data_IF_412200156365
#
_entry.id   IF_412200156365
#
_cell.length_a   1.000
_cell.length_b   1.000
_cell.length_c   1.000
_cell.angle_alpha   90.00
_cell.angle_beta   90.00
_cell.angle_gamma   90.00
#
_symmetry.space_group_name_H-M   'P 1'
#
loop_
_entity.id
_entity.type
_entity.pdbx_description
1 polymer ?
#
# COMPACT_ATOMS: atom_id res chain seq x y z
N UNK A 1 -28.84 52.30 71.21
CA UNK A 1 -27.38 52.10 71.36
C UNK A 1 -26.26 51.55 70.19
N UNK A 2 -25.27 52.66 70.14
CA UNK A 2 -24.01 52.62 69.20
C UNK A 2 -24.37 52.41 67.55
N UNK A 3 -24.28 52.31 66.30
CA UNK A 3 -23.17 53.67 65.94
C UNK A 3 -22.63 53.63 64.71
N UNK A 4 -22.57 54.65 64.05
CA UNK A 4 -21.75 54.48 62.77
C UNK A 4 -21.86 54.10 61.56
N UNK A 5 -21.14 55.02 60.43
CA UNK A 5 -20.48 54.52 59.21
C UNK A 5 -20.45 53.72 58.38
N UNK A 6 -20.31 53.53 57.21
CA UNK A 6 -19.36 53.73 56.36
C UNK A 6 -19.58 53.55 54.08
N UNK A 7 -19.17 54.46 54.17
CA UNK A 7 -19.63 54.63 52.06
C UNK A 7 -18.29 53.98 51.55
N UNK A 8 -17.97 53.61 51.41
CA UNK A 8 -16.91 52.24 49.93
C UNK A 8 -18.06 52.62 48.37
N UNK A 9 -17.58 53.56 47.65
CA UNK A 9 -17.16 54.04 46.35
C UNK A 9 -16.16 52.07 45.61
N UNK A 10 -16.97 51.70 44.86
CA UNK A 10 -16.16 50.63 43.63
C UNK A 10 -16.43 51.06 42.55
N UNK A 11 -15.76 52.26 41.14
CA UNK A 11 -15.44 51.72 40.24
C UNK A 11 -15.25 50.59 39.43
N UNK A 12 -16.48 51.58 37.97
CA UNK A 12 -16.48 50.58 36.89
C UNK A 12 -14.91 50.53 36.21
N UNK A 13 -14.86 48.98 35.93
CA UNK A 13 -14.04 48.05 35.01
C UNK A 13 -14.90 47.83 33.60
N UNK A 14 -14.28 48.68 32.67
CA UNK A 14 -14.13 48.42 31.11
C UNK A 14 -13.95 47.24 30.74
N UNK A 15 -14.04 46.19 30.38
CA UNK A 15 -13.81 44.68 30.15
C UNK A 15 -12.99 45.30 28.59
N UNK A 16 -11.76 45.64 28.16
CA UNK A 16 -11.20 45.47 27.14
C UNK A 16 -10.75 43.67 26.39
N UNK A 17 -12.19 43.59 25.59
CA UNK A 17 -11.99 42.27 24.29
C UNK A 17 -10.06 42.27 24.17
N UNK A 18 -9.58 41.34 24.08
CA UNK A 18 -8.49 41.00 23.87
C UNK A 18 -8.53 39.59 23.11
N UNK A 19 -9.13 39.90 21.46
CA UNK A 19 -9.03 38.80 20.49
C UNK A 19 -7.61 38.32 20.89
N UNK A 20 -7.50 37.19 21.73
CA UNK A 20 -6.38 36.45 21.43
C UNK A 20 -6.71 35.36 20.00
N UNK A 21 -5.77 35.82 19.28
CA UNK A 21 -5.72 34.38 18.05
C UNK A 21 -5.64 33.44 18.37
N UNK A 22 -6.53 32.07 18.23
CA UNK A 22 -6.19 31.06 17.73
C UNK A 22 -5.38 30.74 17.22
N UNK A 23 -3.92 30.02 17.81
CA UNK A 23 -2.66 29.59 17.14
C UNK A 23 -3.51 27.92 17.00
N UNK A 24 -4.56 27.48 16.03
CA UNK A 24 -4.47 26.20 16.11
C UNK A 24 -3.27 25.64 15.27
N UNK A 25 -2.93 24.76 15.87
CA UNK A 25 -1.58 23.70 15.77
C UNK A 25 -1.90 22.78 14.19
N UNK A 26 -2.14 23.43 13.23
CA UNK A 26 -1.88 22.22 11.84
C UNK A 26 -1.04 21.53 11.91
N UNK A 27 -1.31 20.21 12.37
CA UNK A 27 -0.52 18.78 12.26
C UNK A 27 -0.49 18.49 10.99
N UNK A 28 1.09 18.48 10.15
CA UNK A 28 1.12 17.53 8.69
C UNK A 28 1.33 16.55 9.43
N UNK A 29 0.19 15.54 9.04
CA UNK A 29 0.40 14.00 9.04
C UNK A 29 1.13 13.25 7.65
N UNK A 30 2.13 12.62 8.30
CA UNK A 30 3.39 11.64 7.26
C UNK A 30 1.36 10.76 7.08
N UNK A 31 1.40 10.79 5.72
CA UNK A 31 0.87 9.88 5.19
C UNK A 31 0.48 8.34 5.78
N UNK A 32 -0.19 7.65 6.83
CA UNK A 32 -0.11 6.35 7.10
C UNK A 32 0.51 5.38 6.53
N UNK A 33 1.87 4.69 6.51
CA UNK A 33 2.13 3.38 6.04
C UNK A 33 0.90 2.63 5.86
N UNK A 34 0.46 1.63 4.90
CA UNK A 34 -0.52 0.82 4.94
C UNK A 34 0.73 -0.42 5.28
N UNK A 35 0.43 -1.46 5.92
CA UNK A 35 1.24 -2.31 6.08
C UNK A 35 0.21 -3.81 5.67
N UNK A 36 1.23 -4.88 5.38
CA UNK A 36 0.85 -5.94 4.67
C UNK A 36 1.70 -6.82 4.28
N UNK A 37 1.68 -8.17 4.79
CA UNK A 37 2.23 -9.32 4.62
C UNK A 37 1.96 -9.88 2.99
N UNK A 38 2.88 -10.46 2.30
CA UNK A 38 3.34 -11.31 1.14
C UNK A 38 4.06 -12.35 1.23
N UNK A 39 3.40 -13.54 0.86
CA UNK A 39 3.75 -15.12 1.65
C UNK A 39 3.35 -15.69 -0.07
N UNK A 40 4.04 -16.62 -0.24
CA UNK A 40 3.94 -17.45 -1.29
C UNK A 40 3.82 -18.91 -1.20
N UNK A 41 3.56 -20.42 -1.28
CA UNK A 41 4.28 -21.80 -1.26
C UNK A 41 3.92 -21.80 0.04
N UNK A 42 3.27 -21.77 0.70
CA UNK A 42 2.59 -22.20 2.29
C UNK A 42 2.16 -23.44 2.66
N UNK A 43 0.59 -23.40 2.07
CA UNK A 43 -0.10 -24.10 2.49
C UNK A 43 -0.31 -25.62 2.35
N UNK A 44 0.60 -26.59 3.19
CA UNK A 44 0.72 -27.72 3.23
C UNK A 44 0.44 -28.45 4.78
N UNK A 45 -0.10 -27.39 5.95
CA UNK A 45 -0.14 -27.35 7.43
C UNK A 45 1.08 -28.31 7.68
N UNK A 46 2.16 -27.68 7.71
CA UNK A 46 3.42 -27.78 7.50
C UNK A 46 3.88 -27.12 9.20
N UNK A 47 4.88 -27.99 10.14
CA UNK A 47 5.43 -26.66 11.42
C UNK A 47 6.19 -25.48 10.61
N UNK A 48 6.87 -25.52 9.15
CA UNK A 48 7.20 -24.06 8.87
C UNK A 48 6.26 -23.19 8.48
N UNK A 49 5.26 -23.63 7.57
CA UNK A 49 3.97 -22.61 7.04
C UNK A 49 3.54 -22.08 8.40
N UNK A 50 3.02 -22.89 10.10
CA UNK A 50 3.27 -22.14 11.39
C UNK A 50 3.72 -21.09 11.89
N UNK A 51 4.87 -21.37 11.64
CA UNK A 51 6.48 -20.58 12.07
C UNK A 51 6.03 -19.31 11.09
N UNK A 52 5.97 -19.29 9.61
CA UNK A 52 5.93 -17.82 9.01
C UNK A 52 4.63 -17.41 9.32
N UNK A 53 3.46 -18.34 9.54
CA UNK A 53 2.31 -17.55 9.88
C UNK A 53 2.32 -16.72 11.13
N UNK A 54 3.29 -17.14 12.53
CA UNK A 54 3.24 -16.55 13.35
C UNK A 54 4.23 -15.51 12.83
N UNK A 55 5.06 -15.84 12.33
CA UNK A 55 6.00 -14.51 12.06
C UNK A 55 4.94 -13.49 11.13
N UNK A 56 4.24 -13.42 10.48
CA UNK A 56 3.32 -12.55 9.41
C UNK A 56 2.18 -11.95 10.88
N UNK A 57 1.97 -12.86 11.59
CA UNK A 57 0.71 -12.00 12.58
C UNK A 57 1.39 -10.96 13.86
N UNK A 58 2.97 -11.56 14.02
CA UNK A 58 3.54 -10.36 14.88
C UNK A 58 3.86 -9.07 14.25
N UNK A 59 3.63 -9.23 12.86
CA UNK A 59 3.44 -8.10 12.43
C UNK A 59 2.52 -6.67 12.61
N UNK A 60 1.36 -7.72 13.07
CA UNK A 60 0.01 -6.99 13.10
C UNK A 60 -0.33 -6.58 11.91
N UNK A 61 -0.30 -7.13 10.62
CA UNK A 61 -0.36 -6.53 9.05
C UNK A 61 -1.73 -6.08 9.05
N UNK A 62 -2.52 -5.23 8.26
CA UNK A 62 -3.54 -4.49 7.93
C UNK A 62 -4.20 -5.73 7.43
N UNK A 63 -3.61 -6.43 6.12
CA UNK A 63 -4.33 -7.41 5.67
C UNK A 63 -2.64 -8.62 4.88
N UNK A 64 -3.24 -9.42 4.62
CA UNK A 64 -2.07 -10.82 3.78
C UNK A 64 -2.04 -10.69 2.06
N UNK A 65 -1.55 -10.50 1.52
CA UNK A 65 -1.59 -11.18 -0.36
C UNK A 65 -1.06 -12.79 0.29
N UNK A 66 -1.10 -13.35 -1.28
CA UNK A 66 -0.74 -14.46 -0.92
C UNK A 66 0.18 -14.58 -2.99
N UNK A 67 1.55 -15.43 -3.16
CA UNK A 67 1.79 -15.86 -4.25
C UNK A 67 1.54 -16.65 -5.26
N UNK A 68 -0.05 -17.27 -4.70
CA UNK A 68 -0.39 -18.51 -4.56
C UNK A 68 0.09 -19.74 -4.52
N UNK A 69 -0.56 -21.23 -5.40
CA UNK A 69 -0.10 -22.44 -4.10
C UNK A 69 -0.12 -22.36 -2.40
N UNK A 70 -1.92 -21.95 -2.42
CA UNK A 70 -3.01 -21.89 -1.28
C UNK A 70 -2.68 -23.43 -0.36
N UNK A 71 -3.04 -24.16 -1.83
CA UNK A 71 -3.69 -25.61 -0.70
C UNK A 71 -3.09 -26.39 -1.83
N UNK A 72 -1.78 -27.13 -0.91
CA UNK A 72 -1.15 -28.55 -1.10
C UNK A 72 -2.38 -29.45 -1.19
N UNK A 73 -1.71 -30.88 -1.27
CA UNK A 73 -1.21 -31.26 -2.42
C UNK A 73 -1.91 -30.83 -3.62
N UNK A 74 -3.32 -30.62 -4.26
CA UNK A 74 -4.30 -30.80 -4.87
C UNK A 74 -5.22 -29.55 -5.17
N UNK A 75 -5.03 -28.75 -4.45
CA UNK A 75 -6.31 -27.67 -4.01
C UNK A 75 -7.70 -28.15 -3.69
N UNK A 76 -7.46 -29.56 -3.07
CA UNK A 76 -8.95 -30.31 -2.59
C UNK A 76 -9.41 -29.29 -1.49
N UNK A 77 -11.01 -29.42 -1.89
CA UNK A 77 -12.50 -28.99 -0.51
C UNK A 77 -11.89 -29.33 0.63
N UNK A 78 -11.54 -30.49 0.80
CA UNK A 78 -11.18 -31.59 1.93
C UNK A 78 -10.04 -30.61 3.19
N UNK A 79 -8.72 -30.22 2.27
CA UNK A 79 -7.77 -29.39 3.04
C UNK A 79 -7.85 -28.32 3.28
N UNK A 80 -8.58 -27.40 2.39
CA UNK A 80 -8.65 -26.00 2.02
C UNK A 80 -8.82 -25.34 3.35
N UNK A 81 -9.89 -25.89 4.10
CA UNK A 81 -9.68 -25.32 5.48
C UNK A 81 -8.51 -25.50 6.68
N UNK A 82 -8.07 -26.71 6.57
CA UNK A 82 -6.81 -27.07 7.46
C UNK A 82 -5.41 -25.94 6.98
N UNK A 83 -5.13 -25.98 5.77
CA UNK A 83 -3.98 -25.56 4.88
C UNK A 83 -3.94 -23.69 5.47
N UNK A 84 -5.51 -23.51 5.20
CA UNK A 84 -5.49 -21.91 5.20
C UNK A 84 -5.79 -21.43 6.51
N UNK A 85 -7.60 -21.92 6.54
CA UNK A 85 -8.11 -21.58 7.69
C UNK A 85 -7.45 -21.64 9.31
N UNK A 86 -6.38 -22.32 9.68
CA UNK A 86 -5.85 -23.06 10.73
C UNK A 86 -5.03 -21.42 11.26
N UNK A 87 -4.72 -20.45 10.04
CA UNK A 87 -3.53 -19.91 10.26
C UNK A 87 -4.18 -18.76 10.11
N UNK A 88 -4.76 -18.29 8.93
CA UNK A 88 -5.29 -16.94 8.25
C UNK A 88 -6.91 -16.63 8.68
N UNK A 89 -7.54 -17.83 9.16
CA UNK A 89 -9.02 -17.43 9.38
C UNK A 89 -9.33 -15.74 10.30
N UNK A 90 -8.66 -15.23 10.96
CA UNK A 90 -8.84 -13.95 11.63
C UNK A 90 -8.48 -12.57 10.59
N UNK A 91 -8.23 -12.73 9.25
CA UNK A 91 -7.96 -12.33 7.98
C UNK A 91 -9.08 -12.62 6.90
N UNK A 92 -9.69 -13.59 6.94
CA UNK A 92 -10.94 -14.20 6.00
C UNK A 92 -12.31 -13.16 6.13
N UNK A 93 -12.41 -12.41 5.26
CA UNK A 93 -14.31 -12.48 5.26
C UNK A 93 -14.86 -13.22 4.58
N UNK A 94 -16.51 -13.17 5.40
CA UNK A 94 -17.14 -14.06 4.59
C UNK A 94 -16.48 -15.92 5.19
N UNK A 95 -15.65 -16.28 6.05
CA UNK A 95 -15.18 -17.12 6.40
C UNK A 95 -15.96 -18.51 7.13
N UNK A 96 -16.63 -19.67 6.73
CA UNK A 96 -16.96 -20.73 6.83
C UNK A 96 -16.40 -21.97 7.36
N UNK A 97 -15.31 -21.32 7.95
CA UNK A 97 -14.16 -22.77 8.24
C UNK A 97 -14.29 -23.16 9.55
N UNK A 98 -13.57 -24.01 10.25
CA UNK A 98 -13.80 -24.55 11.59
C UNK A 98 -13.00 -23.93 12.86
N UNK A 99 -11.93 -22.91 12.50
CA UNK A 99 -10.70 -22.33 13.11
C UNK A 99 -11.43 -20.78 13.91
N UNK A 100 -12.39 -20.52 13.92
CA UNK A 100 -12.70 -19.33 14.38
C UNK A 100 -13.79 -18.32 13.53
N UNK A 101 -14.80 -17.38 13.57
CA UNK A 101 -14.99 -16.37 13.09
C UNK A 101 -15.01 -16.01 11.71
N UNK A 102 -13.88 -15.67 11.31
CA UNK A 102 -12.97 -15.17 10.50
C UNK A 102 -13.37 -13.37 10.90
N UNK A 103 -12.75 -13.06 9.42
CA UNK A 103 -12.95 -11.30 9.87
C UNK A 103 -14.01 -10.79 9.53
N UNK A 104 -14.67 -9.66 9.91
CA UNK A 104 -15.85 -8.64 9.80
C UNK A 104 -15.36 -8.43 8.46
N UNK A 105 -14.74 -7.91 7.88
CA UNK A 105 -13.96 -7.45 5.92
C UNK A 105 -13.14 -8.16 5.73
N UNK A 106 -12.83 -8.83 4.62
CA UNK A 106 -11.91 -9.36 4.33
C UNK A 106 -10.85 -8.43 4.09
N UNK A 107 -9.69 -9.54 4.31
CA UNK A 107 -8.14 -9.08 4.77
C UNK A 107 -7.28 -9.92 4.31
N UNK A 108 -7.38 -10.79 3.38
CA UNK A 108 -7.42 -11.64 2.97
C UNK A 108 -7.20 -11.87 1.45
N UNK A 109 -6.17 -11.71 0.83
CA UNK A 109 -5.94 -11.75 -1.33
C UNK A 109 -5.00 -12.20 -1.94
N UNK A 110 -5.78 -13.34 -1.98
CA UNK A 110 -4.65 -14.62 -2.40
C UNK A 110 -4.89 -14.70 -4.02
N UNK A 111 -3.96 -15.08 -4.74
CA UNK A 111 -3.53 -15.17 -6.29
C UNK A 111 -3.51 -16.88 -6.29
N UNK A 112 -4.26 -17.41 -7.48
CA UNK A 112 -4.26 -19.19 -7.63
C UNK A 112 -2.53 -19.81 -8.27
N UNK A 113 -2.33 -20.37 -7.40
CA UNK A 113 -1.07 -20.88 -8.24
C UNK A 113 -1.57 -22.38 -8.67
N UNK A 114 -0.15 -23.61 -9.19
CA UNK A 114 -0.83 -25.00 -10.14
C UNK A 114 -1.47 -25.51 -8.51
N UNK A 115 -0.66 -25.49 -7.91
CA UNK A 115 -1.60 -26.76 -6.34
C UNK A 115 -2.84 -26.13 -6.44
N UNK A 116 -3.24 -24.69 -6.68
CA UNK A 116 -4.74 -24.20 -6.23
C UNK A 116 -5.94 -25.09 -7.36
N UNK A 117 -5.14 -25.19 -8.55
CA UNK A 117 -5.65 -25.44 -10.04
C UNK A 117 -6.13 -26.90 -10.22
N UNK A 118 -5.25 -27.89 -9.71
CA UNK A 118 -5.38 -29.51 -9.86
C UNK A 118 -6.76 -29.61 -9.93
N UNK A 119 -7.14 -29.59 -8.84
CA UNK A 119 -8.50 -30.30 -8.31
C UNK A 119 -9.78 -29.22 -8.57
N UNK A 120 -10.45 -29.54 -10.33
CA UNK A 120 -11.47 -28.51 -10.69
C UNK A 120 -11.27 -27.36 -11.26
N UNK A 121 -10.41 -26.97 -11.76
CA UNK A 121 -9.72 -26.48 -12.01
C UNK A 121 -9.90 -24.87 -11.23
N UNK A 122 -9.89 -25.12 -9.66
CA UNK A 122 -9.65 -23.83 -8.86
C UNK A 122 -11.21 -23.83 -7.87
N UNK A 123 -12.14 -25.03 -8.48
CA UNK A 123 -13.32 -24.62 -7.80
C UNK A 123 -13.02 -24.68 -6.16
N UNK A 124 -12.29 -25.08 -5.64
CA UNK A 124 -12.67 -25.11 -3.82
C UNK A 124 -11.81 -23.97 -3.15
N UNK A 125 -10.96 -23.46 -4.36
CA UNK A 125 -10.31 -21.72 -3.81
C UNK A 125 -11.18 -21.06 -4.18
N UNK A 126 -11.92 -21.10 -5.10
CA UNK A 126 -13.28 -19.54 -5.38
C UNK A 126 -14.56 -20.47 -4.08
N UNK A 127 -15.01 -21.79 -4.03
CA UNK A 127 -16.26 -21.75 -2.70
C UNK A 127 -15.39 -20.97 -2.04
N UNK A 128 -14.46 -20.92 -1.27
CA UNK A 128 -13.69 -21.18 -0.10
C UNK A 128 -13.38 -19.55 0.44
N UNK A 129 -12.98 -18.49 -0.71
CA UNK A 129 -13.05 -17.39 -0.93
C UNK A 129 -13.79 -16.57 -1.18
N UNK A 130 -14.13 -15.24 -0.97
CA UNK A 130 -15.05 -14.32 -1.39
C UNK A 130 -14.79 -13.13 -2.00
N UNK A 131 -14.28 -12.58 -3.36
CA UNK A 131 -13.18 -11.90 -3.98
C UNK A 131 -13.54 -11.07 -4.71
N UNK A 132 -13.04 -9.94 -5.22
CA UNK A 132 -13.24 -8.88 -6.28
C UNK A 132 -13.52 -9.80 -7.71
N UNK A 133 -13.99 -8.88 -8.59
CA UNK A 133 -14.47 -9.26 -10.19
C UNK A 133 -14.76 -10.65 -10.20
N UNK A 134 -13.74 -11.67 -10.93
CA UNK A 134 -13.88 -12.92 -11.14
C UNK A 134 -13.39 -13.80 -10.38
N UNK A 135 -12.78 -13.66 -9.37
CA UNK A 135 -12.16 -14.35 -8.37
C UNK A 135 -10.69 -14.68 -8.43
N UNK A 136 -10.68 -15.61 -9.70
CA UNK A 136 -9.41 -15.69 -10.45
C UNK A 136 -8.19 -14.62 -11.13
N UNK A 137 -8.63 -13.74 -11.30
CA UNK A 137 -7.76 -12.27 -11.44
C UNK A 137 -8.90 -11.16 -11.33
N UNK A 138 -8.53 -10.27 -10.53
CA UNK A 138 -9.16 -9.14 -9.79
C UNK A 138 -7.90 -7.61 -9.13
N UNK A 139 -8.54 -6.87 -9.44
CA UNK A 139 -7.98 -6.00 -8.39
C UNK A 139 -8.57 -5.19 -7.72
N UNK A 140 -7.80 -4.59 -6.66
CA UNK A 140 -8.74 -3.60 -5.31
C UNK A 140 -7.38 -2.39 -4.86
N UNK A 141 -8.29 -1.86 -4.34
CA UNK A 141 -7.55 -0.35 -4.11
C UNK A 141 -7.60 -0.66 -2.02
N UNK A 142 -5.97 -0.32 -1.60
CA UNK A 142 -6.20 -0.02 -0.26
C UNK A 142 -4.99 1.16 -0.03
N UNK A 143 -5.57 2.17 0.13
CA UNK A 143 -4.74 3.28 0.71
C UNK A 143 -4.31 3.83 -0.79
N UNK A 144 -2.85 3.87 -0.77
CA UNK A 144 -2.42 4.79 -2.04
C UNK A 144 -2.17 3.41 -3.09
N UNK A 145 -2.27 2.25 -2.79
CA UNK A 145 -1.89 1.35 -3.37
C UNK A 145 -3.11 0.44 -4.19
N UNK A 146 -2.86 0.18 -5.42
CA UNK A 146 -3.91 -0.55 -6.30
C UNK A 146 -3.05 -2.00 -6.90
N UNK A 147 -3.52 -2.56 -6.38
CA UNK A 147 -3.46 -4.04 -6.31
C UNK A 147 -3.77 -4.69 -7.73
N UNK A 148 -3.12 -5.59 -8.34
CA UNK A 148 -3.66 -6.30 -9.67
C UNK A 148 -3.06 -8.12 -9.74
N UNK A 149 -4.52 -8.35 -8.59
CA UNK A 149 -3.47 -10.02 -9.21
C UNK A 149 -4.31 -10.98 -10.20
N UNK A 150 -3.25 -11.74 -10.60
CA UNK A 150 -3.66 -12.59 -12.00
C UNK A 150 -3.18 -13.80 -11.08
N UNK A 151 -4.13 -14.49 -12.81
CA UNK A 151 -3.83 -15.70 -12.62
C UNK A 151 -2.61 -16.19 -13.82
N UNK A 152 -1.48 -16.99 -13.03
CA UNK A 152 -0.66 -17.15 -13.77
C UNK A 152 -0.51 -18.51 -14.53
N UNK A 153 -1.77 -19.33 -13.99
CA UNK A 153 -1.92 -20.74 -14.15
C UNK A 153 -2.44 -21.03 -16.03
N UNK A 154 -1.22 -22.25 -16.61
CA UNK A 154 -1.45 -22.34 -18.13
C UNK A 154 -3.18 -22.91 -18.47
N UNK A 155 -3.70 -23.50 -18.13
CA UNK A 155 -5.03 -23.55 -17.86
C UNK A 155 -6.17 -22.38 -17.56
N UNK A 156 -5.63 -21.30 -17.02
CA UNK A 156 -6.16 -20.07 -17.20
C UNK A 156 -7.06 -19.75 -19.08
N UNK A 157 -8.44 -19.94 -18.62
CA UNK A 157 -9.38 -19.55 -19.84
C UNK A 157 -9.57 -18.19 -20.43
N UNK A 158 -9.00 -17.27 -19.74
CA UNK A 158 -8.64 -15.85 -20.68
C UNK A 158 -7.39 -15.72 -20.69
N UNK A 159 -6.62 -17.16 -20.61
CA UNK A 159 -5.40 -16.92 -21.35
C UNK A 159 -4.32 -15.99 -20.33
N UNK A 160 -2.94 -16.32 -20.56
CA UNK A 160 -1.38 -15.78 -19.83
C UNK A 160 -0.79 -15.07 -20.58
N UNK A 161 -0.61 -15.17 -21.66
CA UNK A 161 0.01 -14.19 -22.97
C UNK A 161 -0.19 -12.90 -22.68
N UNK A 162 0.63 -12.01 -23.04
CA UNK A 162 0.47 -10.56 -23.17
C UNK A 162 -0.33 -9.77 -23.87
N UNK A 163 -1.17 -10.96 -24.75
CA UNK A 163 -2.22 -10.79 -26.28
C UNK A 163 -3.55 -11.07 -25.24
N UNK A 164 -3.17 -11.87 -24.31
CA UNK A 164 -4.83 -12.34 -23.57
C UNK A 164 -5.36 -11.80 -22.87
N UNK A 165 -6.87 -12.18 -22.68
CA UNK A 165 -7.84 -11.15 -22.17
C UNK A 165 -7.69 -10.66 -20.95
N UNK A 166 -6.92 -11.51 -20.13
CA UNK A 166 -6.84 -11.37 -19.31
C UNK A 166 -5.71 -9.74 -19.35
N UNK A 167 -4.41 -9.89 -20.15
CA UNK A 167 -3.39 -8.84 -19.89
C UNK A 167 -4.28 -7.62 -20.45
N UNK A 168 -4.76 -7.61 -21.65
CA UNK A 168 -5.57 -7.21 -22.01
C UNK A 168 -6.56 -5.67 -20.60
N UNK A 169 -7.31 -6.55 -19.70
CA UNK A 169 -8.06 -6.15 -18.86
C UNK A 169 -7.04 -5.48 -17.90
N UNK A 170 -6.36 -5.66 -17.54
CA UNK A 170 -4.63 -5.67 -16.42
C UNK A 170 -4.42 -4.32 -17.31
N UNK A 171 -3.76 -3.88 -18.62
CA UNK A 171 -3.91 -3.36 -18.93
C UNK A 171 -4.89 -1.71 -19.13
N UNK A 172 -5.90 -2.31 -19.47
CA UNK A 172 -6.53 -1.08 -18.96
C UNK A 172 -6.86 -0.34 -17.46
N UNK A 173 -7.06 -1.44 -16.69
CA UNK A 173 -7.56 -1.16 -15.10
C UNK A 173 -6.35 -0.36 -14.95
N UNK A 174 -4.75 -0.81 -15.43
CA UNK A 174 -3.84 0.19 -14.79
C UNK A 174 -3.49 1.46 -15.31
N UNK A 175 -4.49 1.55 -16.60
CA UNK A 175 -4.42 2.56 -17.38
C UNK A 175 -5.51 4.03 -16.39
N UNK A 176 -6.44 3.23 -16.11
CA UNK A 176 -7.29 3.98 -15.62
C UNK A 176 -7.57 4.33 -13.69
N UNK A 177 -5.84 3.29 -13.21
CA UNK A 177 -5.89 3.53 -11.63
C UNK A 177 -5.32 5.05 -11.69
N UNK A 178 -5.71 6.07 -10.84
CA UNK A 178 -5.02 7.40 -10.33
C UNK A 178 -4.12 6.94 -8.68
N UNK A 179 -3.85 5.38 -8.96
CA UNK A 179 -3.00 4.85 -7.49
C UNK A 179 -1.78 5.45 -7.73
N UNK A 180 -1.61 5.62 -6.49
CA UNK A 180 0.70 6.38 -6.16
C UNK A 180 0.91 5.02 -6.70
N UNK A 181 0.82 3.86 -6.23
CA UNK A 181 1.76 2.60 -6.54
C UNK A 181 0.65 1.74 -7.26
N UNK A 182 0.93 0.74 -7.89
CA UNK A 182 0.36 -0.29 -8.74
C UNK A 182 1.02 -1.12 -8.85
N UNK A 183 0.73 -2.78 -7.62
CA UNK A 183 1.74 -3.95 -7.35
C UNK A 183 0.82 -5.03 -8.20
N UNK A 184 1.33 -5.74 -9.04
CA UNK A 184 0.84 -6.62 -9.69
C UNK A 184 1.47 -7.75 -9.13
N UNK A 185 0.78 -8.87 -8.71
CA UNK A 185 1.32 -10.13 -7.98
C UNK A 185 0.12 -11.78 -8.72
N UNK A 186 1.05 -12.75 -8.63
CA UNK A 186 0.53 -13.74 -9.07
C UNK A 186 1.68 -14.95 -8.95
N UNK A 187 1.62 -16.48 -9.57
CA UNK A 187 1.91 -17.61 -8.86
C UNK A 187 3.25 -17.77 -10.06
N UNK A 188 3.30 -17.97 -11.33
CA UNK A 188 4.46 -18.26 -11.90
C UNK A 188 5.31 -16.77 -12.21
N UNK A 189 6.82 -16.99 -11.94
CA UNK A 189 7.37 -15.74 -11.55
C UNK A 189 8.03 -15.35 -13.25
N UNK A 190 8.13 -14.07 -13.91
CA UNK A 190 8.59 -13.90 -14.91
C UNK A 190 9.82 -14.40 -15.32
N UNK A 191 10.76 -13.82 -14.25
CA UNK A 191 12.31 -14.13 -14.16
C UNK A 191 12.11 -14.75 -12.81
N UNK A 192 12.97 -15.95 -13.19
CA UNK A 192 13.50 -16.34 -11.29
C UNK A 192 14.81 -17.19 -11.60
N UNK A 193 15.97 -17.62 -10.93
CA UNK A 193 17.32 -18.17 -10.79
C UNK A 193 16.75 -19.36 -10.24
N UNK A 194 15.73 -19.81 -9.49
CA UNK A 194 15.12 -20.90 -9.21
C UNK A 194 15.21 -22.75 -9.92
N UNK A 195 15.01 -23.17 -9.72
CA UNK A 195 14.94 -24.74 -9.53
C UNK A 195 13.75 -24.76 -10.92
N UNK A 196 12.94 -24.31 -10.79
CA UNK A 196 11.58 -24.34 -12.07
C UNK A 196 12.04 -22.95 -12.93
N UNK A 197 12.51 -21.66 -12.32
CA UNK A 197 13.01 -21.13 -13.29
C UNK A 197 11.86 -20.35 -14.02
N UNK A 198 12.12 -19.17 -14.70
CA UNK A 198 11.23 -18.15 -15.63
C UNK A 198 10.53 -18.98 -16.38
N UNK A 199 9.09 -17.86 -15.94
CA UNK A 199 7.78 -18.30 -16.76
C UNK A 199 7.77 -17.10 -17.96
N UNK A 200 8.26 -17.40 -19.03
CA UNK A 200 8.69 -16.45 -20.49
C UNK A 200 6.86 -15.96 -20.79
N UNK A 201 5.93 -17.08 -20.90
CA UNK A 201 4.63 -16.21 -21.08
C UNK A 201 4.18 -15.25 -20.45
N UNK A 202 4.54 -14.83 -18.36
CA UNK A 202 4.42 -14.05 -17.92
C UNK A 202 5.12 -12.93 -18.22
N UNK A 203 6.38 -12.77 -19.49
CA UNK A 203 6.97 -11.19 -19.24
C UNK A 203 5.91 -10.34 -20.18
N UNK A 204 5.23 -9.92 -19.21
CA UNK A 204 4.12 -8.86 -19.95
C UNK A 204 5.07 -7.73 -19.84
N UNK A 205 4.14 -6.55 -20.87
CA UNK A 205 5.13 -5.12 -20.41
C UNK A 205 4.76 -4.17 -18.89
N UNK A 206 4.57 -5.01 -18.01
CA UNK A 206 4.59 -4.92 -16.89
C UNK A 206 4.56 -2.80 -16.55
N UNK A 207 6.18 -2.86 -16.86
CA UNK A 207 6.67 -1.52 -16.12
C UNK A 207 6.45 -0.41 -17.30
N UNK A 208 5.88 -0.92 -18.59
CA UNK A 208 5.22 0.36 -19.58
C UNK A 208 3.92 0.61 -19.51
N UNK A 209 2.96 -0.71 -18.68
CA UNK A 209 2.02 -0.55 -18.13
C UNK A 209 1.56 0.32 -16.64
N UNK A 210 2.52 0.33 -16.15
CA UNK A 210 2.81 1.88 -14.95
C UNK A 210 3.27 0.31 -13.47
N UNK A 211 3.33 -0.61 -13.71
CA UNK A 211 3.80 -1.60 -12.49
C UNK A 211 4.68 -0.60 -11.76
N UNK A 212 5.04 -0.77 -10.37
CA UNK A 212 5.88 -0.58 -9.77
C UNK A 212 6.72 -1.33 -8.52
N UNK A 213 5.92 -2.64 -8.92
CA UNK A 213 6.33 -4.23 -8.22
C UNK A 213 5.46 -5.04 -8.77
N UNK A 214 6.49 -5.89 -8.83
CA UNK A 214 5.50 -7.40 -9.36
C UNK A 214 6.39 -8.35 -8.52
N UNK A 215 5.20 -9.35 -8.02
CA UNK A 215 5.30 -10.19 -6.70
C UNK A 215 5.10 -11.36 -7.72
N UNK A 216 5.86 -12.52 -7.41
CA UNK A 216 5.50 -14.09 -8.04
C UNK A 216 5.68 -15.29 -6.37
N UNK A 217 5.60 -16.48 -7.13
CA UNK A 217 6.18 -17.35 -5.87
C UNK A 217 6.43 -18.65 -6.20
N UNK A 218 6.00 -19.67 -6.51
CA UNK A 218 6.29 -21.19 -7.57
C UNK A 218 7.75 -21.53 -7.47
N UNK A 219 8.62 -20.72 -7.20
CA UNK A 219 10.21 -21.28 -7.14
C UNK A 219 10.79 -20.92 -5.60
N UNK A 220 10.37 -22.52 -4.81
CA UNK A 220 10.67 -21.69 -3.75
C UNK A 220 11.78 -21.64 -2.77
N UNK A 221 12.47 -20.54 -3.57
CA UNK A 221 13.35 -19.53 -2.66
C UNK A 221 13.05 -18.03 -2.86
N UNK A 222 13.76 -17.16 -2.00
CA UNK A 222 13.39 -16.03 -2.50
C UNK A 222 14.70 -15.13 -3.12
N UNK A 223 14.28 -14.55 -4.22
CA UNK A 223 15.02 -13.69 -5.05
C UNK A 223 14.30 -12.14 -5.74
N UNK A 224 14.92 -11.16 -5.44
CA UNK A 224 14.69 -9.83 -6.03
C UNK A 224 15.58 -9.80 -7.35
N UNK A 225 14.70 -9.44 -8.30
CA UNK A 225 15.33 -8.71 -9.62
C UNK A 225 15.34 -7.53 -9.89
N UNK A 226 15.93 -7.02 -10.94
CA UNK A 226 15.81 -5.50 -11.36
C UNK A 226 15.74 -5.85 -12.83
N UNK A 227 15.09 -5.86 -14.00
CA UNK A 227 14.61 -6.26 -15.20
C UNK A 227 14.26 -4.66 -15.65
N UNK A 228 15.36 -4.41 -16.47
CA UNK A 228 14.35 -3.09 -17.36
C UNK A 228 14.27 -1.60 -16.48
N UNK A 229 14.80 -2.25 -15.21
CA UNK A 229 14.15 -0.84 -14.26
C UNK A 229 13.01 -1.12 -13.92
N UNK A 230 12.49 -2.25 -13.88
CA UNK A 230 11.23 -2.92 -12.75
C UNK A 230 11.71 -3.69 -11.76
N UNK A 231 11.28 -3.66 -10.47
CA UNK A 231 11.39 -4.75 -9.58
C UNK A 231 10.46 -6.28 -9.51
N UNK A 232 11.37 -7.24 -9.63
CA UNK A 232 10.64 -8.46 -9.57
C UNK A 232 10.85 -9.03 -8.17
N UNK A 233 10.27 -9.56 -7.09
CA UNK A 233 10.26 -10.55 -6.62
C UNK A 233 10.19 -12.06 -6.50
N UNK A 234 10.27 -13.06 -6.32
CA UNK A 234 10.16 -14.34 -6.15
C UNK A 234 10.05 -14.77 -4.83
N UNK A 235 8.70 -15.21 -3.90
CA UNK A 235 9.09 -15.60 -2.70
C UNK A 235 8.14 -16.50 -2.12
N UNK A 236 8.81 -18.06 -2.70
CA UNK A 236 8.12 -18.82 -2.81
C UNK A 236 8.69 -19.88 -0.88
N UNK A 237 8.81 -19.31 -0.12
CA UNK A 237 9.32 -20.02 1.19
C UNK A 237 8.44 -19.36 1.78
N UNK A 238 7.35 -19.82 1.78
CA UNK A 238 5.95 -19.30 2.95
C UNK A 238 5.68 -20.62 4.12
N UNK A 239 6.31 -22.11 3.37
CA UNK A 239 6.17 -23.09 4.32
C UNK A 239 6.40 -24.53 3.87
N UNK A 240 6.28 -24.37 2.40
CA UNK A 240 6.53 -25.80 1.63
C UNK A 240 8.03 -25.43 1.15
N UNK A 241 8.24 -26.84 1.14
CA UNK A 241 9.51 -27.65 0.90
C UNK A 241 10.49 -26.16 -0.08
N UNK A 242 12.45 -26.25 0.49
CA UNK A 242 13.34 -25.29 -0.36
C UNK A 242 14.22 -25.71 -1.33
N UNK A 243 13.81 -25.45 -2.71
CA UNK A 243 14.59 -25.53 -3.41
C UNK A 243 15.64 -25.23 -3.97
N UNK A 244 16.43 -25.52 -4.68
CA UNK A 244 17.85 -24.93 -5.12
C UNK A 244 17.96 -24.19 -6.34
N UNK A 245 18.61 -23.07 -6.00
CA UNK A 245 18.84 -21.84 -6.97
C UNK A 245 19.94 -22.44 -8.47
N UNK A 246 19.70 -22.16 -9.19
CA UNK A 246 20.80 -22.04 -10.92
C UNK A 246 21.36 -20.87 -10.88
N UNK A 247 22.58 -21.10 -11.77
CA UNK A 247 22.90 -19.47 -12.09
C UNK A 247 22.05 -18.05 -12.20
N UNK A 248 22.47 -17.31 -11.80
CA UNK A 248 21.73 -16.11 -11.47
C UNK A 248 21.46 -15.38 -12.60
N UNK A 249 20.17 -14.87 -13.20
CA UNK A 249 19.91 -14.03 -13.85
C UNK A 249 20.55 -12.86 -14.04
N UNK A 250 20.77 -12.38 -15.29
CA UNK A 250 21.87 -10.58 -15.19
C UNK A 250 20.95 -9.70 -14.02
N UNK A 251 19.71 -10.35 -14.26
CA UNK A 251 19.36 -8.65 -13.19
C UNK A 251 18.83 -9.24 -11.73
N UNK A 252 19.82 -10.28 -11.33
CA UNK A 252 19.84 -11.22 -9.91
C UNK A 252 20.08 -9.96 -9.11
N UNK A 253 19.81 -9.32 -8.02
CA UNK A 253 19.98 -8.42 -6.56
C UNK A 253 20.53 -9.67 -5.23
N UNK A 254 19.59 -10.25 -4.89
CA UNK A 254 19.49 -10.63 -3.62
C UNK A 254 18.70 -12.44 -4.13
N UNK A 255 19.60 -13.13 -3.61
CA UNK A 255 18.84 -14.69 -3.61
C UNK A 255 19.28 -15.60 -2.27
N UNK A 256 18.17 -16.51 -1.85
CA UNK A 256 18.12 -16.80 -0.59
C UNK A 256 17.16 -18.29 -0.53
N UNK A 257 17.70 -18.97 0.05
CA UNK A 257 17.27 -20.32 -0.07
C UNK A 257 17.55 -21.13 1.05
N UNK A 258 18.13 -20.46 2.07
CA UNK A 258 18.45 -21.05 3.85
C UNK A 258 17.41 -21.33 4.95
N UNK A 259 16.15 -20.86 4.94
CA UNK A 259 15.28 -20.82 5.51
C UNK A 259 13.73 -20.70 4.96
N UNK A 260 12.80 -20.25 5.54
CA UNK A 260 11.76 -19.62 5.29
C UNK A 260 10.96 -18.81 5.74
N UNK A 261 10.44 -17.73 4.95
CA UNK A 261 10.21 -16.68 5.58
C UNK A 261 9.04 -15.83 4.47
N UNK A 262 8.59 -14.22 5.45
CA UNK A 262 7.65 -13.48 4.49
C UNK A 262 8.12 -12.09 4.11
N UNK A 263 7.47 -11.66 2.82
CA UNK A 263 7.74 -10.37 2.79
C UNK A 263 6.73 -9.41 3.88
N UNK A 264 7.24 -8.94 4.45
CA UNK A 264 6.84 -7.36 5.23
C UNK A 264 6.86 -6.24 3.98
N UNK A 265 6.27 -5.42 4.14
CA UNK A 265 5.78 -4.38 2.85
C UNK A 265 4.67 -2.98 4.04
N UNK A 266 5.39 -1.91 3.84
CA UNK A 266 5.26 -0.81 4.29
C UNK A 266 4.97 0.12 2.93
N UNK A 267 3.58 0.75 3.09
CA UNK A 267 3.09 1.55 1.24
C UNK A 267 3.03 3.09 2.23
N UNK A 268 4.12 3.86 1.97
CA UNK A 268 3.30 5.34 2.24
C UNK A 268 2.95 5.60 0.50
N UNK A 269 2.35 7.17 0.47
CA UNK A 269 2.46 7.89 -0.34
C UNK A 269 3.68 8.20 -1.26
N UNK A 270 5.30 8.00 -0.47
CA UNK A 270 6.68 8.41 -1.07
C UNK A 270 7.17 7.57 -0.99
N UNK A 271 6.92 6.05 -0.53
CA UNK A 271 7.74 4.78 -0.58
C UNK A 271 6.97 3.83 -0.73
N UNK A 272 7.55 2.52 -1.01
CA UNK A 272 7.46 1.27 -1.00
C UNK A 272 8.40 0.71 -0.32
N UNK A 273 8.39 0.19 1.02
CA UNK A 273 9.25 -0.20 1.51
C UNK A 273 8.86 -1.61 1.76
N UNK A 274 9.86 -2.90 1.20
CA UNK A 274 10.24 -4.41 1.73
C UNK A 274 11.40 -4.67 2.19
N UNK A 275 10.79 -5.85 3.00
CA UNK A 275 11.73 -6.55 3.51
C UNK A 275 11.39 -8.35 3.68
N UNK A 276 12.40 -8.85 3.54
CA UNK A 276 12.00 -10.30 3.41
C UNK A 276 12.49 -10.92 4.40
N UNK A 277 11.98 -11.39 5.65
CA UNK A 277 12.17 -11.52 6.94
C UNK A 277 12.12 -13.38 7.37
N UNK A 278 13.11 -13.59 8.04
CA UNK A 278 12.85 -15.04 7.80
C UNK A 278 11.61 -15.67 9.02
N UNK A 279 11.17 -16.58 9.73
CA UNK A 279 10.91 -17.32 10.44
C UNK A 279 11.10 -17.33 11.46
N UNK A 280 12.40 -17.13 12.21
CA UNK A 280 12.86 -16.92 12.92
C UNK A 280 13.58 -15.31 12.98
N UNK A 281 13.15 -14.56 12.42
CA UNK A 281 13.17 -12.73 12.64
C UNK A 281 14.38 -12.43 11.94
N UNK A 282 14.97 -13.22 11.60
CA UNK A 282 16.34 -12.91 10.36
C UNK A 282 16.04 -11.92 8.95
N UNK A 283 16.58 -10.33 9.14
CA UNK A 283 16.12 -10.31 8.14
C UNK A 283 17.21 -10.21 6.74
N UNK A 284 16.85 -10.55 6.14
CA UNK A 284 17.76 -11.44 4.72
C UNK A 284 17.72 -10.54 3.33
N UNK A 285 16.63 -9.40 3.40
CA UNK A 285 16.75 -8.37 2.32
C UNK A 285 16.46 -6.91 2.89
N UNK A 286 16.35 -5.71 2.39
CA UNK A 286 15.51 -4.45 2.43
C UNK A 286 15.52 -4.08 1.21
N UNK A 287 14.53 -3.23 0.56
CA UNK A 287 15.05 -2.38 -0.37
C UNK A 287 13.40 -1.31 -0.17
N UNK A 288 13.71 0.09 -0.61
CA UNK A 288 12.54 0.97 -0.55
C UNK A 288 12.56 1.24 -2.08
N UNK A 289 11.45 1.51 -3.44
CA UNK A 289 10.92 2.41 -4.22
C UNK A 289 10.39 3.34 -3.81
N UNK A 290 10.94 4.17 -4.26
CA UNK A 290 10.65 5.65 -4.23
C UNK A 290 9.66 6.43 -5.69
N UNK A 291 8.80 6.88 -5.62
CA UNK A 291 8.34 7.80 -6.61
C UNK A 291 9.26 8.89 -7.45
N UNK A 292 9.96 8.76 -8.23
CA UNK A 292 10.05 10.12 -9.09
C UNK A 292 9.34 11.72 -8.41
N UNK A 293 9.94 11.72 -7.57
CA UNK A 293 10.13 13.30 -7.05
C UNK A 293 10.11 14.17 -8.17
N UNK A 294 9.63 15.64 -8.44
CA UNK A 294 9.48 16.05 -9.58
C UNK A 294 10.91 16.80 -8.41
N UNK A 295 11.50 17.63 -9.79
CA UNK A 295 12.45 18.10 -9.20
C UNK A 295 12.83 19.61 -8.90
N UNK A 296 11.32 20.00 -9.12
CA UNK A 296 10.30 21.22 -8.50
C UNK A 296 9.60 20.64 -7.28
N UNK A 297 9.38 21.52 -6.29
CA UNK A 297 7.96 21.51 -5.08
C UNK A 297 6.84 21.67 -6.46
N UNK A 298 5.53 20.95 -5.67
CA UNK A 298 4.14 20.74 -6.67
C UNK A 298 3.42 20.87 -5.75
N UNK A 299 2.25 21.61 -5.93
CA UNK A 299 1.02 21.65 -5.34
C UNK A 299 0.07 20.71 -6.46
N UNK A 300 -0.25 19.86 -5.71
CA UNK A 300 -1.14 18.11 -6.81
C UNK A 300 -2.19 18.79 -6.35
N UNK A 301 -3.26 19.00 -5.11
CA UNK A 301 -4.62 19.45 -5.61
C UNK A 301 -4.91 19.39 -4.21
N UNK A 302 -6.00 20.23 -4.14
CA UNK A 302 -7.02 20.75 -3.35
C UNK A 302 -8.20 20.63 -3.28
N UNK A 303 -8.51 19.17 -2.48
CA UNK A 303 -10.24 18.58 -3.00
C UNK A 303 -11.02 18.38 -1.36
N UNK A 304 -12.04 18.18 -1.33
CA UNK A 304 -13.04 19.01 -2.78
C UNK A 304 -12.44 19.93 -2.91
N UNK A 305 -12.79 20.68 -4.18
CA UNK A 305 -12.87 22.19 -4.60
C UNK A 305 -13.79 22.34 -5.86
N UNK A 306 -15.23 23.01 -5.52
CA UNK A 306 -15.04 23.60 -4.34
C UNK A 306 -15.31 22.90 -2.95
N UNK A 307 -14.78 23.65 -1.31
CA UNK A 307 -15.09 23.31 -0.55
C UNK A 307 -16.03 24.04 0.61
N UNK A 308 -16.63 23.72 1.23
CA UNK A 308 -17.58 24.75 2.46
C UNK A 308 -16.79 24.67 3.35
N UNK A 309 -16.67 23.53 4.39
CA UNK A 309 -15.96 23.76 5.55
C UNK A 309 -14.28 23.22 5.62
N UNK A 310 -14.19 22.02 5.10
CA UNK A 310 -12.72 21.50 5.08
C UNK A 310 -12.52 20.80 3.61
N UNK A 311 -11.27 21.10 3.45
CA UNK A 311 -10.48 20.28 2.29
C UNK A 311 -8.73 19.30 2.24
N UNK A 312 -8.18 18.97 1.86
CA UNK A 312 -7.01 18.16 2.48
C UNK A 312 -5.94 19.01 0.95
N UNK A 313 -5.16 19.61 1.05
CA UNK A 313 -4.33 20.11 0.29
C UNK A 313 -3.35 19.30 -0.02
N UNK A 314 -3.28 18.72 -1.07
CA UNK A 314 -1.74 17.82 -1.39
C UNK A 314 -0.16 18.67 -1.93
N UNK A 315 0.39 18.07 -1.82
CA UNK A 315 2.16 19.03 -2.49
C UNK A 315 3.25 17.83 -2.27
N UNK A 316 4.12 18.06 -3.10
CA UNK A 316 5.46 17.23 -2.66
C UNK A 316 6.98 18.36 -2.79
N UNK A 317 7.77 17.74 -1.80
CA UNK A 317 8.89 18.55 -2.22
C UNK A 317 10.11 17.51 -2.62
N UNK A 318 11.47 18.07 -3.32
CA UNK A 318 12.08 17.51 -4.11
C UNK A 318 12.52 17.19 -3.00
N UNK A 319 13.17 17.37 -1.82
CA UNK A 319 13.96 17.61 -0.94
C UNK A 319 14.02 17.79 0.45
N UNK A 320 14.37 17.78 1.78
CA UNK A 320 13.65 18.09 2.58
C UNK A 320 14.01 19.59 2.70
N UNK A 321 13.38 20.22 3.25
CA UNK A 321 13.36 22.06 3.36
C UNK A 321 12.39 22.49 4.27
N UNK A 322 12.72 24.12 4.65
CA UNK A 322 11.72 24.60 5.26
C UNK A 322 10.40 25.07 4.29
N UNK A 323 9.48 25.13 4.66
CA UNK A 323 8.10 25.12 3.71
C UNK A 323 7.34 26.14 4.69
N UNK A 324 6.40 26.74 3.93
CA UNK A 324 5.64 27.54 4.06
C UNK A 324 4.45 28.12 2.76
N UNK A 325 3.01 27.32 3.43
CA UNK A 325 2.48 26.97 2.77
C UNK A 325 1.08 28.31 3.36
N UNK A 326 0.83 29.13 2.45
CA UNK A 326 0.54 30.26 2.62
C UNK A 326 -1.21 30.84 1.46
N UNK A 327 -1.98 31.11 1.83
CA UNK A 327 -2.79 31.15 1.14
C UNK A 327 -3.26 32.93 0.38
N UNK A 328 -3.79 33.29 -0.06
CA UNK A 328 -3.54 34.54 -0.95
C UNK A 328 -4.81 34.72 -1.40
N UNK A 329 -5.28 36.20 -1.02
CA UNK A 329 -6.66 36.65 -1.89
C UNK A 329 -6.68 36.81 -3.33
N UNK A 330 -7.21 37.52 -3.60
CA UNK A 330 -6.91 37.68 -5.07
C UNK A 330 -6.64 39.12 -5.62
N UNK A 331 -6.15 40.17 -4.55
CA UNK A 331 -5.45 40.64 -5.14
C UNK A 331 -4.41 40.78 -4.40
N UNK A 332 -3.51 38.88 -4.05
CA UNK A 332 -2.37 38.72 -4.12
C UNK A 332 -1.75 39.18 -2.46
N UNK A 333 -3.22 39.39 -1.58
CA UNK A 333 -3.01 39.43 0.03
C UNK A 333 -2.99 38.13 1.09
N UNK A 334 -2.33 38.32 1.59
CA UNK A 334 -1.70 37.25 2.69
C UNK A 334 -2.95 37.16 3.49
N UNK A 335 -3.79 36.04 3.33
CA UNK A 335 -4.75 35.99 4.29
C UNK A 335 -4.66 34.38 5.72
N UNK A 336 -3.96 33.98 5.19
CA UNK A 336 -3.68 32.66 6.16
C UNK A 336 -2.54 31.87 5.86
N UNK A 337 -1.67 31.42 7.05
CA UNK A 337 -1.18 30.41 6.89
C UNK A 337 -1.32 29.46 7.19
N UNK A 338 -1.59 28.29 6.13
CA UNK A 338 -1.82 26.93 6.36
C UNK A 338 -0.89 25.90 7.32
N UNK A 339 0.43 26.67 6.79
CA UNK A 339 1.92 25.52 7.13
C UNK A 339 3.03 26.25 7.59
N UNK A 340 4.15 26.28 8.38
CA UNK A 340 5.40 26.86 8.55
C UNK A 340 6.23 25.85 9.32
N UNK A 341 7.40 25.55 8.43
CA UNK A 341 7.96 24.70 9.09
C UNK A 341 9.01 23.91 8.35
N UNK A 342 9.98 23.01 9.12
CA UNK A 342 10.69 21.83 8.32
C UNK A 342 9.66 20.52 7.79
N UNK A 343 10.02 20.62 6.08
CA UNK A 343 9.42 19.55 5.92
C UNK A 343 10.54 18.02 5.18
N UNK A 344 10.14 16.86 5.24
CA UNK A 344 10.95 15.81 4.41
C UNK A 344 10.77 15.94 3.10
N UNK A 345 11.43 15.13 2.54
CA UNK A 345 11.13 14.89 0.91
C UNK A 345 9.97 14.12 0.91
N UNK A 346 9.31 14.39 -0.11
CA UNK A 346 7.97 13.92 -0.14
C UNK A 346 6.99 14.34 -0.70
N UNK A 347 5.95 13.68 -0.52
CA UNK A 347 4.56 13.80 -0.63
C UNK A 347 3.78 14.20 0.43
N UNK A 348 2.74 15.21 0.76
CA UNK A 348 2.52 16.16 1.69
C UNK A 348 1.44 16.21 1.66
N UNK A 349 0.14 15.71 3.01
CA UNK A 349 -1.03 15.85 2.85
C UNK A 349 -1.18 17.02 4.28
N UNK A 350 -2.04 18.54 4.16
CA UNK A 350 -2.13 19.45 4.79
C UNK A 350 -3.95 19.19 4.97
N UNK A 351 -4.42 19.13 6.44
CA UNK A 351 -5.85 19.26 6.61
C UNK A 351 -6.04 21.10 6.92
N UNK A 352 -7.30 21.01 5.95
CA UNK A 352 -7.09 22.65 5.79
C UNK A 352 -8.64 22.57 6.17
N UNK A 353 -9.25 23.31 7.21
CA UNK A 353 -10.66 24.32 7.53
C UNK A 353 -10.40 25.59 7.06
N UNK A 354 -11.85 25.93 6.36
CA UNK A 354 -12.03 26.87 5.43
C UNK A 354 -11.68 27.81 7.03
N UNK A 355 -12.50 27.78 8.50
CA UNK A 355 -12.77 28.88 9.09
C UNK A 355 -13.18 29.88 8.71
N UNK A 356 -13.02 31.23 8.96
CA UNK A 356 -14.08 32.64 8.77
C UNK A 356 -13.71 33.73 7.32
N UNK A 357 -12.70 32.39 6.31
CA UNK A 357 -12.96 32.94 5.11
C UNK A 357 -14.15 32.89 4.21
N UNK A 358 -13.91 34.15 3.53
CA UNK A 358 -15.49 34.60 2.76
C UNK A 358 -15.44 33.48 1.64
N UNK A 359 -16.61 33.59 0.69
CA UNK A 359 -16.39 32.55 -0.66
C UNK A 359 -16.02 33.17 -1.58
N UNK A 360 -15.18 32.30 -2.68
CA UNK A 360 -14.37 33.57 -3.74
C UNK A 360 -13.20 32.74 -4.37
N UNK A 361 -12.41 33.27 -4.72
CA UNK A 361 -11.35 32.33 -5.16
C UNK A 361 -9.64 32.77 -4.81
N UNK A 362 -9.01 31.88 -4.18
CA UNK A 362 -7.79 32.33 -3.04
C UNK A 362 -6.63 31.50 -4.62
N UNK A 363 -6.02 31.73 -3.81
CA UNK A 363 -4.41 30.96 -4.45
C UNK A 363 -3.47 30.57 -2.88
N UNK A 364 -3.33 29.62 -3.02
CA UNK A 364 -2.49 28.77 -2.26
C UNK A 364 -1.30 28.42 -2.68
N UNK A 365 -0.12 29.23 -1.83
CA UNK A 365 1.22 29.03 -2.53
C UNK A 365 2.30 28.82 -1.03
N UNK A 366 2.81 27.69 -2.28
CA UNK A 366 4.13 27.08 -1.66
C UNK A 366 5.33 27.81 -1.98
N UNK A 367 6.08 27.77 -0.38
CA UNK A 367 7.19 28.00 -0.41
C UNK A 367 8.15 27.29 -0.25
N UNK A 368 9.25 27.06 -0.78
CA UNK A 368 10.30 26.21 -0.16
C UNK A 368 11.95 26.47 -0.58
N UNK A 369 12.61 27.10 0.41
CA UNK A 369 13.64 27.82 0.56
C UNK A 369 14.36 28.01 -0.51
N UNK A 370 15.22 27.20 -1.61
CA UNK A 370 15.97 27.72 -2.69
C UNK A 370 14.78 27.24 -4.02
N UNK A 371 13.48 27.07 -4.49
CA UNK A 371 12.97 26.88 -4.92
C UNK A 371 11.65 27.98 -5.42
N UNK A 372 11.70 28.31 -6.76
CA UNK A 372 10.86 29.30 -6.87
C UNK A 372 9.24 29.02 -6.31
N UNK A 373 8.39 30.19 -5.43
CA UNK A 373 7.16 30.05 -5.57
C UNK A 373 5.87 28.94 -6.32
N UNK A 374 5.85 27.90 -5.87
CA UNK A 374 4.94 27.58 -6.81
C UNK A 374 3.33 28.20 -6.06
N UNK A 375 2.03 28.50 -7.21
CA UNK A 375 0.67 28.50 -6.78
C UNK A 375 -0.41 27.69 -7.30
N UNK A 376 -1.36 27.07 -6.47
CA UNK A 376 -2.89 26.89 -7.38
C UNK A 376 -3.78 27.68 -6.82
N UNK A 377 -4.66 28.28 -7.72
CA UNK A 377 -6.01 28.76 -7.14
C UNK A 377 -6.90 27.52 -6.91
N UNK A 378 -7.60 28.27 -5.84
CA UNK A 378 -8.97 26.95 -5.20
C UNK A 378 -10.03 28.02 -5.20
N UNK A 379 -11.13 27.34 -4.99
CA UNK A 379 -12.38 28.05 -5.02
C UNK A 379 -13.18 27.68 -3.76
N UNK A 380 -13.39 28.52 -2.66
CA UNK A 380 -13.98 28.31 -1.56
C UNK A 380 -15.87 28.46 -1.63
#
# INVERSE_FOLDING_TARGET
MILLLHMRQFVTLRALWVLGAWLGVFGVQSLHAQRFAAIGDYGHASNSEEQVAELVKSWKPEFVITLGDNNYEQGAASTIDENIGRYYHEFIGAYRGRYGSGAATNRFFPSLGNHDTYTRHGQPYLDYFSLPGNERYYDYVRGDVHFFVLNSDPSERDGTGSTSRQAQWLKAEMAASRSRWKIVYFHHPPYSSGTHGSSPNMRWPFREWGASLVLAGHDHHYERLVVDGLTYCVNGLGGRSIYGTTVALPGSQVRYNADYGAQLIEASADSLRLRFITHTGKLVDAFTLHQGLSPEPQLLAVLPTPFVEKATLEFSLPTADEATIRLLDAAGREVAVLHKGALRAGHHQLQWSRGGLASGTYFVQLLSGHFKPVMRTVVL
#
